data_IF_439939667157
#
_entry.id   IF_439939667157
#
_cell.length_a   1.000
_cell.length_b   1.000
_cell.length_c   1.000
_cell.angle_alpha   90.00
_cell.angle_beta   90.00
_cell.angle_gamma   90.00
#
_symmetry.space_group_name_H-M   'P 1'
#
loop_
_entity.id
_entity.type
_entity.pdbx_description
1 polymer ?
#
# COMPACT_ATOMS: atom_id res chain seq x y z
N UNK A 1 -2.17 16.08 -23.39
CA UNK A 1 -4.08 15.99 -22.45
C UNK A 1 -3.52 17.25 -21.70
N UNK A 2 -4.50 18.47 -22.23
CA UNK A 2 -4.74 19.33 -21.19
C UNK A 2 -6.52 18.82 -20.60
N UNK A 3 -6.59 18.58 -19.35
CA UNK A 3 -8.09 18.36 -19.05
C UNK A 3 -8.43 19.92 -18.24
N UNK A 4 -9.07 20.31 -18.06
CA UNK A 4 -10.16 21.47 -17.47
C UNK A 4 -11.19 20.78 -16.66
N UNK A 5 -10.71 20.95 -15.60
CA UNK A 5 -11.63 20.41 -14.40
C UNK A 5 -12.17 21.64 -14.04
N UNK A 6 -13.78 22.00 -14.39
CA UNK A 6 -14.20 23.19 -12.77
C UNK A 6 -14.43 22.14 -11.95
N UNK A 7 -13.46 22.54 -10.76
CA UNK A 7 -13.28 21.94 -9.91
C UNK A 7 -14.23 23.00 -8.55
N UNK A 8 -15.49 23.83 -8.70
CA UNK A 8 -16.07 24.14 -8.48
C UNK A 8 -17.66 23.70 -8.58
N UNK A 9 -17.57 22.62 -9.31
CA UNK A 9 -19.07 21.89 -9.72
C UNK A 9 -18.64 20.57 -9.62
N UNK A 10 -17.87 19.98 -8.71
CA UNK A 10 -16.91 18.75 -7.93
C UNK A 10 -17.85 18.69 -6.60
N UNK A 11 -18.55 17.90 -6.40
CA UNK A 11 -18.72 17.58 -4.98
C UNK A 11 -18.25 17.12 -4.47
N UNK A 12 -17.48 15.79 -4.53
CA UNK A 12 -16.85 14.51 -4.42
C UNK A 12 -15.20 14.16 -5.05
N UNK A 13 -14.66 14.42 -4.24
CA UNK A 13 -12.81 13.97 -5.12
C UNK A 13 -12.58 12.44 -4.41
N UNK A 14 -12.70 11.69 -4.93
CA UNK A 14 -11.74 9.93 -3.82
C UNK A 14 -10.73 9.92 -4.29
N UNK A 15 -9.59 9.66 -3.65
CA UNK A 15 -8.22 9.80 -3.46
C UNK A 15 -7.60 8.31 -3.21
N UNK A 16 -6.85 8.01 -3.76
CA UNK A 16 -6.38 6.46 -3.47
C UNK A 16 -5.45 6.85 -2.39
N UNK A 17 -4.27 6.21 -2.30
CA UNK A 17 -3.65 6.44 -0.87
C UNK A 17 -2.29 5.99 -1.89
N UNK A 18 -1.70 4.97 -1.69
CA UNK A 18 -0.25 4.30 -2.06
C UNK A 18 0.42 5.03 -3.13
N UNK A 19 1.19 5.66 -3.58
CA UNK A 19 1.90 6.26 -4.29
C UNK A 19 0.49 7.54 -5.12
N UNK A 20 -0.03 7.94 -4.15
CA UNK A 20 -0.64 9.09 -4.52
C UNK A 20 -0.88 9.96 -3.62
N UNK A 21 -1.09 9.68 -2.35
CA UNK A 21 -1.11 10.63 -1.17
C UNK A 21 0.36 9.71 -0.07
N UNK A 22 1.00 8.64 -0.55
CA UNK A 22 1.90 8.06 0.37
C UNK A 22 3.08 7.94 -0.67
N UNK A 23 4.37 8.01 -0.55
CA UNK A 23 5.28 7.53 -1.41
C UNK A 23 5.13 5.91 -1.06
N UNK A 24 5.83 5.25 -1.76
CA UNK A 24 5.97 3.70 -2.53
C UNK A 24 7.20 3.35 -1.27
N UNK A 25 7.77 4.05 -0.94
CA UNK A 25 8.84 3.40 -0.30
C UNK A 25 8.65 2.54 0.73
N UNK A 26 7.67 2.73 1.26
CA UNK A 26 7.34 1.82 2.42
C UNK A 26 6.85 0.38 1.60
N UNK A 27 5.57 0.21 0.43
CA UNK A 27 5.37 -1.30 -0.10
C UNK A 27 6.36 -1.66 -0.73
N UNK A 28 7.27 -1.01 -1.68
CA UNK A 28 8.41 -1.51 -2.06
C UNK A 28 9.61 -2.34 -0.91
N UNK A 29 9.76 -1.78 0.00
CA UNK A 29 10.18 -2.34 0.92
C UNK A 29 10.10 -3.53 1.54
N UNK A 30 8.65 -3.31 2.28
CA UNK A 30 7.62 -4.04 2.67
C UNK A 30 7.55 -5.31 1.95
N UNK A 31 7.03 -5.15 0.69
CA UNK A 31 6.41 -6.57 -0.18
C UNK A 31 7.82 -7.23 -1.19
N UNK A 32 8.77 -6.46 -1.53
CA UNK A 32 9.76 -6.34 -2.49
C UNK A 32 11.39 -7.51 -1.50
N UNK A 33 11.14 -6.96 -0.63
CA UNK A 33 12.47 -7.03 0.47
C UNK A 33 11.82 -8.03 1.91
N UNK A 34 11.05 -6.82 2.52
CA UNK A 34 10.93 -7.82 4.23
C UNK A 34 10.13 -8.99 4.11
N UNK A 35 9.04 -8.95 3.43
CA UNK A 35 8.56 -10.20 3.33
C UNK A 35 9.01 -11.89 2.74
N UNK A 36 9.73 -11.28 1.36
CA UNK A 36 10.80 -12.56 0.85
C UNK A 36 11.92 -13.08 2.27
N UNK A 37 12.66 -11.99 2.88
CA UNK A 37 13.39 -12.12 3.47
C UNK A 37 12.87 -13.10 5.08
N UNK A 38 11.92 -12.36 5.07
CA UNK A 38 10.89 -13.02 6.57
C UNK A 38 10.60 -14.72 6.03
N UNK A 39 10.38 -14.40 5.01
CA UNK A 39 9.72 -16.03 4.80
C UNK A 39 11.05 -17.31 4.52
N UNK A 40 11.78 -16.75 3.92
CA UNK A 40 13.05 -17.81 3.67
C UNK A 40 13.20 -17.99 4.68
N UNK A 41 13.78 -17.00 6.13
CA UNK A 41 14.23 -17.18 6.99
C UNK A 41 13.13 -18.14 8.18
N UNK A 42 12.04 -18.19 8.00
CA UNK A 42 11.19 -19.11 8.79
C UNK A 42 11.19 -20.37 7.76
N UNK A 43 11.06 -20.50 6.40
CA UNK A 43 11.52 -22.07 5.88
C UNK A 43 12.52 -22.25 5.71
N UNK A 44 13.55 -21.74 6.27
CA UNK A 44 15.26 -22.34 6.04
C UNK A 44 15.81 -22.39 4.74
N UNK A 45 15.39 -21.12 3.54
CA UNK A 45 15.69 -21.73 2.67
C UNK A 45 16.73 -20.36 2.11
N UNK A 46 17.57 -20.71 1.01
CA UNK A 46 18.11 -19.23 0.82
C UNK A 46 17.40 -17.99 0.42
N UNK A 47 18.05 -16.80 0.25
CA UNK A 47 17.44 -15.79 -0.10
C UNK A 47 16.71 -15.57 -1.67
N UNK A 48 17.95 -15.90 -2.24
CA UNK A 48 16.98 -16.56 -3.96
C UNK A 48 15.88 -17.04 -3.93
N UNK A 49 16.10 -18.02 -3.70
CA UNK A 49 14.89 -19.53 -3.35
C UNK A 49 13.90 -18.78 -2.77
N UNK A 50 13.75 -17.81 -1.85
CA UNK A 50 12.73 -17.29 -1.07
C UNK A 50 12.00 -15.79 -2.06
N UNK A 51 12.74 -15.03 -2.45
CA UNK A 51 12.60 -14.08 -3.33
C UNK A 51 11.73 -14.83 -4.97
N UNK A 52 12.44 -15.62 -5.49
CA UNK A 52 11.32 -16.39 -6.54
C UNK A 52 10.32 -17.23 -5.96
N UNK A 53 9.92 -17.53 -5.08
CA UNK A 53 8.93 -18.15 -4.49
C UNK A 53 7.82 -17.17 -4.17
N UNK A 54 8.23 -16.26 -3.52
CA UNK A 54 6.98 -15.35 -3.19
C UNK A 54 6.97 -14.32 -4.96
N UNK A 55 7.94 -14.19 -5.37
CA UNK A 55 7.21 -13.68 -6.75
C UNK A 55 6.27 -14.49 -7.85
N UNK A 56 6.24 -15.74 -7.44
CA UNK A 56 5.61 -16.60 -8.53
C UNK A 56 4.03 -15.80 -7.69
N UNK A 57 4.24 -16.21 -6.17
CA UNK A 57 3.38 -16.11 -5.26
C UNK A 57 2.29 -14.94 -5.85
N UNK A 58 3.08 -13.94 -5.66
CA UNK A 58 2.47 -12.55 -6.61
C UNK A 58 1.97 -12.36 -7.25
N UNK A 59 2.38 -13.40 -8.69
CA UNK A 59 2.04 -13.31 -9.62
C UNK A 59 0.42 -14.07 -10.07
N UNK A 60 0.50 -15.05 -9.43
CA UNK A 60 -0.62 -15.96 -9.66
C UNK A 60 -1.83 -15.34 -8.57
N UNK A 61 -1.56 -13.63 -8.15
CA UNK A 61 -3.00 -13.50 -7.65
C UNK A 61 -3.02 -11.69 -8.23
N UNK A 62 -1.54 -11.56 -8.83
CA UNK A 62 -2.34 -10.15 -9.35
C UNK A 62 -3.20 -9.55 -10.06
N UNK A 63 -3.75 -8.78 -9.93
CA UNK A 63 -5.07 -8.35 -10.56
C UNK A 63 -6.65 -8.89 -10.04
N UNK A 64 -6.65 -9.45 -8.57
CA UNK A 64 -7.39 -9.77 -7.58
C UNK A 64 -7.44 -9.08 -6.88
N UNK A 65 -8.71 -9.07 -6.07
CA UNK A 65 -8.91 -8.87 -4.78
C UNK A 65 -7.96 -9.41 -3.58
N UNK A 66 -7.54 -10.59 -3.62
CA UNK A 66 -6.15 -11.26 -2.95
C UNK A 66 -5.55 -10.58 -3.16
N UNK A 67 -4.85 -9.97 -3.61
CA UNK A 67 -3.64 -9.32 -3.81
C UNK A 67 -3.86 -8.22 -2.87
N UNK A 68 -4.69 -7.55 -2.51
CA UNK A 68 -4.70 -6.70 -1.53
C UNK A 68 -5.33 -7.04 -0.01
N UNK A 69 -5.41 -8.29 0.10
CA UNK A 69 -5.64 -8.89 1.35
C UNK A 69 -4.71 -8.93 1.98
N UNK A 70 -4.52 -8.71 3.29
CA UNK A 70 -3.24 -8.59 4.72
C UNK A 70 -3.47 -10.39 5.08
N UNK A 71 -4.86 -10.73 4.98
CA UNK A 71 -4.97 -11.91 5.91
C UNK A 71 -4.91 -12.67 5.12
N UNK A 72 -5.15 -12.89 3.37
CA UNK A 72 -5.01 -13.91 2.69
C UNK A 72 -3.51 -14.03 2.38
N UNK A 73 -2.55 -12.88 2.60
CA UNK A 73 -1.05 -13.06 2.86
C UNK A 73 -0.62 -13.71 3.96
N UNK A 74 -1.53 -13.99 4.88
CA UNK A 74 -1.05 -14.08 6.12
C UNK A 74 -1.29 -15.76 6.36
N UNK A 75 -2.39 -16.12 5.80
CA UNK A 75 -2.66 -17.30 5.60
C UNK A 75 -1.79 -17.90 4.51
N UNK A 76 -1.13 -17.50 3.82
CA UNK A 76 -0.76 -18.15 2.16
C UNK A 76 0.58 -18.43 2.92
N UNK A 77 1.36 -17.16 3.20
CA UNK A 77 2.85 -17.33 3.61
C UNK A 77 2.92 -18.05 5.08
N UNK A 78 2.46 -18.14 6.06
CA UNK A 78 2.26 -18.60 7.51
C UNK A 78 3.02 -17.22 8.12
N UNK A 79 2.65 -15.99 7.99
CA UNK A 79 3.75 -15.03 8.35
C UNK A 79 2.34 -13.83 9.20
N UNK A 80 2.43 -13.10 10.09
CA UNK A 80 1.97 -12.13 10.67
C UNK A 80 1.62 -10.61 9.94
N UNK A 81 1.20 -10.75 8.78
CA UNK A 81 1.86 -9.82 7.65
C UNK A 81 0.83 -8.21 8.35
N UNK A 82 0.09 -8.52 9.64
CA UNK A 82 -0.77 -7.45 9.80
C UNK A 82 0.06 -6.93 10.93
N UNK A 83 0.79 -7.43 11.96
CA UNK A 83 1.72 -6.94 12.76
C UNK A 83 3.01 -6.86 12.26
N UNK A 84 3.59 -6.95 10.65
CA UNK A 84 4.78 -6.75 10.01
C UNK A 84 4.59 -5.29 9.57
N UNK A 85 3.07 -5.25 8.98
CA UNK A 85 2.90 -3.90 8.27
C UNK A 85 2.76 -2.90 9.20
N UNK A 86 1.96 -2.94 11.08
CA UNK A 86 2.38 -1.82 11.41
C UNK A 86 3.43 -1.98 11.71
N UNK A 87 3.96 -2.67 12.40
CA UNK A 87 5.34 -2.13 12.53
C UNK A 87 6.27 -1.37 12.10
N UNK A 88 6.10 -1.76 10.61
CA UNK A 88 7.37 -0.91 9.78
C UNK A 88 5.94 0.18 9.01
N UNK A 89 4.76 0.94 10.00
CA UNK A 89 4.03 1.90 9.70
C UNK A 89 4.78 2.65 9.85
N UNK A 90 6.12 3.65 10.63
CA UNK A 90 6.92 4.41 10.94
C UNK A 90 7.64 5.08 9.32
N UNK A 91 7.02 4.28 8.48
CA UNK A 91 7.82 4.28 7.35
C UNK A 91 7.22 4.68 6.50
N UNK A 92 5.82 4.63 6.31
CA UNK A 92 5.03 5.64 5.48
C UNK A 92 4.74 6.84 5.25
N UNK A 93 5.23 7.36 4.88
CA UNK A 93 5.85 8.53 4.39
C UNK A 93 4.96 9.75 3.07
N UNK A 94 4.47 10.74 3.77
CA UNK A 94 3.36 11.66 2.83
C UNK A 94 4.22 12.60 1.53
N UNK A 95 3.81 12.11 0.68
CA UNK A 95 4.52 12.94 -0.48
C UNK A 95 4.45 14.48 -0.14
N UNK A 96 5.61 15.45 -0.40
CA UNK A 96 5.34 16.21 -0.48
C UNK A 96 4.44 17.68 -1.26
N UNK A 97 3.70 17.13 -2.19
CA UNK A 97 2.65 17.77 -2.49
C UNK A 97 1.46 17.27 -1.86
N UNK A 98 1.46 16.31 -1.22
CA UNK A 98 0.00 15.86 -0.51
C UNK A 98 -0.94 16.95 0.42
N UNK A 99 -0.18 17.43 1.37
CA UNK A 99 -0.74 18.75 2.03
C UNK A 99 -0.96 19.54 1.59
N UNK A 100 -0.04 20.01 0.07
CA UNK A 100 -0.90 21.27 -0.66
C UNK A 100 -2.14 21.17 -1.36
N UNK A 101 -1.78 19.74 -1.71
CA UNK A 101 -3.28 19.73 -2.75
C UNK A 101 -4.24 19.09 -1.78
N UNK A 102 -4.08 18.57 -0.43
CA UNK A 102 -5.83 18.30 0.38
C UNK A 102 -5.91 19.96 0.35
N UNK A 103 -5.39 20.72 0.77
CA UNK A 103 -5.27 21.58 1.40
C UNK A 103 -6.08 22.58 0.38
N UNK A 104 -5.65 22.55 -1.35
CA UNK A 104 -6.53 23.11 -2.40
C UNK A 104 -7.73 23.09 -2.83
N UNK A 105 -7.98 21.72 -1.65
CA UNK A 105 -9.10 20.79 -1.79
C UNK A 105 -10.36 20.95 -0.70
N UNK A 106 -9.81 21.73 0.20
CA UNK A 106 -10.67 22.16 1.29
C UNK A 106 -11.92 22.83 1.23
N UNK A 107 -12.15 23.42 -0.37
CA UNK A 107 -13.47 24.03 -0.42
C UNK A 107 -14.95 23.13 -1.09
N UNK A 108 -14.03 22.59 -1.09
CA UNK A 108 -15.24 20.68 -2.09
C UNK A 108 -15.50 20.22 -0.46
N UNK A 109 -16.97 20.20 -0.73
CA UNK A 109 -17.92 19.56 0.21
C UNK A 109 -17.38 18.28 0.67
N UNK A 110 -16.97 17.08 0.30
CA UNK A 110 -16.32 16.07 0.20
C UNK A 110 -15.37 15.47 -0.05
N UNK A 111 -14.01 15.40 1.06
CA UNK A 111 -13.25 14.36 0.20
C UNK A 111 -13.26 13.04 1.10
N UNK A 112 -12.56 12.43 0.46
CA UNK A 112 -13.26 10.28 0.43
C UNK A 112 -11.57 9.78 0.43
N UNK A 113 -11.12 8.82 0.84
CA UNK A 113 -10.57 8.42 0.71
C UNK A 113 -10.74 6.78 0.20
N UNK A 114 -10.00 6.22 -1.06
CA UNK A 114 -10.50 4.91 -1.33
C UNK A 114 -8.93 4.36 -1.64
N UNK A 115 -8.84 3.48 -0.65
CA UNK A 115 -7.62 2.13 -0.79
C UNK A 115 -8.19 0.76 -0.76
N UNK A 116 -7.79 0.10 -1.74
CA UNK A 116 -8.32 -1.26 -2.06
C UNK A 116 -7.54 -2.49 -1.13
N UNK A 117 -6.51 -1.68 -0.35
CA UNK A 117 -5.52 -2.58 0.51
C UNK A 117 -5.84 -1.65 2.26
N UNK A 118 -6.94 -2.78 2.97
CA UNK A 118 -6.68 -2.36 4.73
C UNK A 118 -5.49 -1.84 5.16
N UNK A 119 -4.85 -1.42 5.11
CA UNK A 119 -3.59 -0.68 6.53
C UNK A 119 -3.97 -0.02 7.66
N UNK A 120 -3.76 -0.81 8.72
CA UNK A 120 -4.33 0.08 9.76
C UNK A 120 -2.61 0.93 10.37
N UNK A 121 -2.83 2.00 9.42
CA UNK A 121 -1.73 2.89 9.95
C UNK A 121 -2.40 3.81 11.04
N UNK A 122 -1.79 3.70 12.49
CA UNK A 122 -2.05 4.28 13.33
C UNK A 122 -0.66 5.52 13.31
N UNK A 123 -1.72 6.90 12.62
CA UNK A 123 -1.41 8.07 13.05
C UNK A 123 -1.26 8.51 14.32
N UNK A 124 -0.19 8.85 15.37
CA UNK A 124 -0.01 9.55 16.08
C UNK A 124 -0.12 11.48 15.77
#
# INVERSE_FOLDING_TARGET
>A
MHIDIDWQNVDTVLLDMDGTLLDLAFDNYFWQKLVPETYGAQQGISPQDAQEYIRQQYHAVQHTLNWYCLDYWSERLGLDICAMTTAQGPRAVLRDDTVPFLNALKPAENVGFCSPMRIHITWR
#
